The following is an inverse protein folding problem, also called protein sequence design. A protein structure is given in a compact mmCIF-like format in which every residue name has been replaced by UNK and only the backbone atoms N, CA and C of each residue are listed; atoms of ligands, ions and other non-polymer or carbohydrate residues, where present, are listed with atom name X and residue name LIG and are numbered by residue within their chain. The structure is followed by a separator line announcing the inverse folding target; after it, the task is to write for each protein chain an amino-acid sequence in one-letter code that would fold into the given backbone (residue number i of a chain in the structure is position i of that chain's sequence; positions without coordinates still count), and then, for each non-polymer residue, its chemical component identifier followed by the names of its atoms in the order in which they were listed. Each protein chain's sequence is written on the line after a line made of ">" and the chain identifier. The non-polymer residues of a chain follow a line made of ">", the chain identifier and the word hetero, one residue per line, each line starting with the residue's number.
data_IF_224713243761
#
_entry.id   IF_224713243761
#
_cell.length_a   1.000
_cell.length_b   1.000
_cell.length_c   1.000
_cell.angle_alpha   90.00
_cell.angle_beta   90.00
_cell.angle_gamma   90.00
#
_symmetry.space_group_name_H-M   'P 1'
#
loop_
_entity.id
_entity.type
_entity.pdbx_description
1 polymer ?
#
# COMPACT_ATOMS: atom_id res chain seq x y z
N UNK A 1 -10.78 34.18 -6.40
CA UNK A 1 -9.45 33.93 -7.10
C UNK A 1 -8.72 32.36 -6.53
N UNK A 2 -8.32 31.79 -7.63
CA UNK A 2 -7.84 30.00 -6.76
C UNK A 2 -6.76 30.01 -6.53
N UNK A 3 -6.10 31.18 -6.49
CA UNK A 3 -5.00 31.48 -5.61
C UNK A 3 -4.64 32.88 -4.74
N UNK A 4 -4.48 32.48 -3.41
CA UNK A 4 -4.27 33.48 -2.51
C UNK A 4 -3.24 34.42 -2.96
N UNK A 5 -1.98 34.06 -3.37
CA UNK A 5 -1.21 34.77 -3.15
C UNK A 5 -0.55 34.40 -4.95
N UNK A 6 0.30 35.80 -5.71
CA UNK A 6 0.51 35.81 -7.04
C UNK A 6 2.06 35.25 -6.76
N UNK A 7 2.55 34.18 -7.55
CA UNK A 7 3.53 33.27 -8.22
C UNK A 7 4.94 34.18 -7.58
N UNK A 8 4.92 35.37 -8.08
CA UNK A 8 5.98 35.54 -8.10
C UNK A 8 5.83 36.15 -6.58
N UNK A 9 5.30 36.68 -5.72
CA UNK A 9 4.88 36.83 -4.10
C UNK A 9 5.55 35.62 -3.18
N UNK A 10 4.77 34.30 -4.17
CA UNK A 10 4.97 32.68 -3.28
C UNK A 10 6.81 32.64 -3.90
N UNK A 11 6.87 32.94 -5.22
CA UNK A 11 8.51 32.71 -5.09
C UNK A 11 9.78 33.67 -4.73
N UNK A 12 9.41 35.06 -4.16
CA UNK A 12 10.10 35.77 -3.30
C UNK A 12 10.25 34.99 -1.97
N UNK A 13 9.02 34.77 -1.62
CA UNK A 13 8.59 34.11 0.30
C UNK A 13 9.64 33.04 0.33
N UNK A 14 9.20 32.02 -0.48
CA UNK A 14 10.41 30.94 -0.86
C UNK A 14 11.93 31.41 -0.58
N UNK A 15 12.45 32.39 -1.90
CA UNK A 15 13.91 32.65 -1.60
C UNK A 15 13.97 33.37 -0.30
N UNK A 16 13.47 33.92 0.47
CA UNK A 16 13.71 34.34 1.66
C UNK A 16 13.62 33.30 3.40
N UNK A 17 12.87 32.07 2.86
CA UNK A 17 12.87 31.23 3.65
C UNK A 17 13.87 30.31 3.51
N UNK A 18 15.02 30.29 2.59
CA UNK A 18 16.18 29.73 2.08
C UNK A 18 16.83 29.34 3.33
N UNK A 19 17.19 28.45 4.34
CA UNK A 19 17.90 28.41 5.48
C UNK A 19 19.10 27.58 4.62
N UNK A 20 20.19 27.64 5.31
CA UNK A 20 21.67 26.44 5.02
C UNK A 20 21.23 25.18 5.07
N UNK A 21 20.03 24.52 6.02
CA UNK A 21 19.32 23.35 6.22
C UNK A 21 18.38 23.21 4.79
N UNK A 22 17.57 24.06 4.46
CA UNK A 22 17.46 23.82 3.29
C UNK A 22 18.57 23.90 1.55
N UNK A 23 19.77 24.57 1.66
CA UNK A 23 20.25 24.44 0.35
C UNK A 23 20.70 22.83 0.76
N UNK A 24 21.64 22.47 2.05
CA UNK A 24 22.44 21.57 2.32
C UNK A 24 21.30 20.18 1.33
N UNK A 25 19.67 20.20 1.96
CA UNK A 25 19.02 19.25 1.48
C UNK A 25 18.65 19.29 0.16
N UNK A 26 18.50 20.16 -0.59
CA UNK A 26 18.40 20.27 -1.64
C UNK A 26 19.80 19.49 -2.73
N UNK A 27 20.86 19.88 -2.43
CA UNK A 27 22.07 19.44 -2.78
C UNK A 27 21.73 17.62 -2.52
N UNK A 28 21.52 17.35 -1.59
CA UNK A 28 20.82 15.91 -1.30
C UNK A 28 20.77 15.03 -2.05
N UNK A 29 19.11 16.52 -2.69
CA UNK A 29 18.33 15.60 -3.64
C UNK A 29 18.97 15.48 -4.87
N UNK A 30 19.52 16.44 -5.53
CA UNK A 30 20.14 16.72 -6.73
C UNK A 30 21.44 15.64 -6.72
N UNK A 31 21.90 15.20 -5.51
CA UNK A 31 23.06 14.07 -5.81
C UNK A 31 22.53 12.41 -6.04
N UNK A 32 21.27 13.10 -4.97
CA UNK A 32 20.51 10.96 -5.17
C UNK A 32 19.73 11.02 -6.51
N UNK A 33 19.26 12.12 -7.28
CA UNK A 33 18.63 12.06 -8.63
C UNK A 33 20.31 11.99 -9.78
N UNK A 34 21.12 12.41 -9.01
CA UNK A 34 22.33 11.92 -10.12
C UNK A 34 22.97 10.80 -9.99
N UNK A 35 23.36 10.76 -9.08
CA UNK A 35 23.69 9.20 -8.80
C UNK A 35 22.59 7.92 -9.16
N UNK A 36 21.61 8.14 -8.84
CA UNK A 36 20.10 7.23 -9.71
C UNK A 36 20.35 7.64 -11.27
N UNK A 37 20.55 8.69 -11.90
CA UNK A 37 20.42 8.78 -13.53
C UNK A 37 21.96 8.00 -13.73
N UNK A 38 23.12 7.90 -13.08
CA UNK A 38 24.38 7.21 -13.46
C UNK A 38 24.17 5.44 -13.33
N UNK A 39 22.95 5.07 -12.46
CA UNK A 39 22.96 3.92 -12.14
C UNK A 39 22.08 3.40 -13.35
N UNK A 40 20.93 4.00 -14.03
CA UNK A 40 20.59 3.84 -14.85
C UNK A 40 21.09 4.07 -16.30
N UNK A 41 21.76 4.94 -16.72
CA UNK A 41 22.67 4.99 -17.97
C UNK A 41 23.83 4.07 -17.87
N UNK A 42 24.30 3.69 -16.97
CA UNK A 42 25.61 2.71 -17.01
C UNK A 42 25.11 1.21 -17.29
N UNK A 43 23.69 0.95 -17.07
CA UNK A 43 23.35 -0.21 -16.91
C UNK A 43 23.67 -1.56 -16.12
N UNK A 44 24.95 -0.94 -15.46
CA UNK A 44 25.75 -1.47 -14.64
C UNK A 44 25.00 -1.63 -12.44
N UNK A 45 23.85 -1.66 -12.93
CA UNK A 45 23.47 -2.33 -11.29
C UNK A 45 24.02 -3.97 -10.92
N UNK A 46 25.47 -3.85 -11.06
CA UNK A 46 25.91 -5.09 -10.41
C UNK A 46 25.82 -5.66 -9.21
N UNK A 47 24.52 -6.15 -9.44
CA UNK A 47 23.86 -6.99 -8.00
C UNK A 47 24.80 -7.78 -7.06
N UNK A 48 25.77 -7.75 -7.72
CA UNK A 48 27.05 -8.58 -7.25
C UNK A 48 27.65 -7.69 -6.13
N UNK A 49 27.36 -6.54 -5.96
CA UNK A 49 27.90 -5.50 -5.25
C UNK A 49 26.56 -4.77 -4.04
N UNK A 50 26.00 -5.67 -4.12
CA UNK A 50 24.92 -5.17 -3.14
C UNK A 50 25.18 -6.45 -2.12
N UNK A 51 26.54 -6.10 -1.26
CA UNK A 51 26.69 -6.69 -0.48
C UNK A 51 25.02 -6.65 1.19
N UNK A 52 24.29 -7.32 0.80
CA UNK A 52 23.37 -7.51 1.64
C UNK A 52 23.53 -7.78 2.97
N UNK A 53 24.24 -6.69 4.00
CA UNK A 53 24.57 -7.03 5.22
C UNK A 53 23.30 -7.87 6.08
N UNK A 54 23.49 -8.87 6.79
CA UNK A 54 22.26 -9.53 7.58
C UNK A 54 21.87 -8.66 8.25
N UNK A 55 20.48 -7.87 7.90
CA UNK A 55 20.03 -6.60 9.09
C UNK A 55 19.55 -7.53 9.93
N UNK A 56 20.07 -7.61 11.11
CA UNK A 56 19.42 -8.16 12.37
C UNK A 56 17.50 -7.52 12.88
N UNK A 57 16.63 -7.74 12.11
CA UNK A 57 15.44 -6.77 11.64
C UNK A 57 14.74 -7.21 13.45
N UNK A 58 15.54 -8.03 14.48
CA UNK A 58 15.25 -7.44 15.90
C UNK A 58 15.85 -6.00 16.41
N UNK A 59 16.79 -5.85 15.33
CA UNK A 59 17.83 -4.97 16.63
C UNK A 59 16.79 -3.10 16.40
N UNK A 60 16.06 -3.34 17.11
CA UNK A 60 15.81 -1.50 17.35
C UNK A 60 16.52 -0.38 16.56
N UNK A 61 17.94 -0.17 16.68
CA UNK A 61 19.29 0.34 16.12
C UNK A 61 18.57 0.93 14.78
N UNK A 62 18.35 0.02 14.11
CA UNK A 62 18.08 -0.34 12.38
C UNK A 62 16.40 0.45 12.54
N UNK A 63 15.80 0.24 12.77
CA UNK A 63 14.45 0.94 12.56
C UNK A 63 14.40 2.42 13.56
N UNK A 64 15.04 2.69 13.82
CA UNK A 64 15.11 3.78 14.16
C UNK A 64 15.97 4.75 13.57
N UNK A 65 17.32 4.12 13.11
CA UNK A 65 17.95 4.82 11.81
C UNK A 65 17.34 5.24 10.98
N UNK A 66 16.72 3.95 10.52
CA UNK A 66 15.39 4.40 9.42
C UNK A 66 14.18 5.32 9.89
N UNK A 67 13.60 5.10 10.31
CA UNK A 67 12.91 6.22 10.93
C UNK A 67 12.96 7.88 10.80
N UNK A 68 14.24 8.27 11.42
CA UNK A 68 14.94 9.49 11.20
C UNK A 68 15.34 9.59 10.04
N UNK A 69 16.30 8.90 9.11
CA UNK A 69 16.11 8.82 7.82
C UNK A 69 14.83 9.67 7.16
N UNK A 70 13.81 8.57 6.67
CA UNK A 70 12.39 9.14 6.64
C UNK A 70 11.95 9.97 6.92
N UNK A 71 12.47 10.39 8.28
CA UNK A 71 12.02 12.33 9.00
C UNK A 71 12.40 13.19 8.28
N UNK A 72 14.22 12.71 8.40
CA UNK A 72 15.36 13.64 8.05
C UNK A 72 14.67 13.97 6.39
N UNK A 73 14.02 13.29 5.37
CA UNK A 73 13.97 13.73 4.12
C UNK A 73 12.61 14.16 3.98
N UNK A 74 12.19 14.20 5.00
CA UNK A 74 10.20 15.17 4.80
C UNK A 74 10.24 16.21 4.16
N UNK A 75 9.68 16.88 3.30
CA UNK A 75 9.52 18.10 2.75
C UNK A 75 8.02 18.54 3.43
N UNK A 76 8.12 19.84 3.79
CA UNK A 76 6.90 20.74 3.89
C UNK A 76 6.21 20.66 2.65
N UNK A 77 4.94 20.42 2.53
CA UNK A 77 4.30 20.73 1.30
C UNK A 77 2.61 21.34 1.90
N UNK A 78 2.66 22.81 1.65
CA UNK A 78 1.38 23.15 2.29
C UNK A 78 1.64 23.07 4.17
N UNK A 79 0.63 22.28 5.03
CA UNK A 79 1.02 21.86 6.67
C UNK A 79 1.02 20.68 6.29
N UNK A 80 0.95 19.42 5.13
CA UNK A 80 1.16 18.72 5.36
C UNK A 80 2.89 17.89 5.28
N UNK A 81 3.64 16.70 5.48
CA UNK A 81 4.52 16.39 5.20
C UNK A 81 4.82 15.58 3.87
N UNK A 82 5.62 15.36 2.76
CA UNK A 82 5.57 14.97 1.79
C UNK A 82 6.98 14.54 1.62
N UNK A 83 7.40 13.18 0.32
CA UNK A 83 8.61 12.45 0.39
C UNK A 83 8.65 12.79 -0.95
N UNK A 84 10.05 12.59 -1.91
CA UNK A 84 10.58 12.77 -2.78
C UNK A 84 10.91 11.09 -2.82
N UNK A 85 10.35 10.39 -3.90
CA UNK A 85 11.46 9.24 -4.32
C UNK A 85 11.23 8.82 -5.80
N UNK A 86 12.57 8.16 -6.58
CA UNK A 86 12.50 7.21 -7.73
C UNK A 86 11.16 6.79 -7.74
N UNK A 87 10.12 6.80 -8.84
CA UNK A 87 8.88 6.23 -8.72
C UNK A 87 9.15 5.89 -10.35
N UNK A 88 8.43 4.78 -10.42
CA UNK A 88 8.67 4.06 -11.89
C UNK A 88 7.09 4.03 -12.21
N UNK A 89 6.69 5.05 -13.65
CA UNK A 89 5.52 5.29 -13.97
C UNK A 89 5.35 4.30 -14.72
N UNK A 90 3.91 4.86 -15.13
CA UNK A 90 2.84 4.46 -15.91
C UNK A 90 3.64 3.58 -17.62
N UNK A 91 4.58 4.23 -17.75
CA UNK A 91 5.33 4.08 -18.80
C UNK A 91 6.22 3.39 -19.11
N UNK A 92 6.69 2.26 -17.86
CA UNK A 92 7.91 2.34 -17.54
C UNK A 92 9.15 3.13 -17.47
N UNK A 93 9.07 4.11 -16.75
CA UNK A 93 10.17 4.89 -16.57
C UNK A 93 10.51 5.56 -15.70
N UNK A 94 11.10 5.67 -15.32
CA UNK A 94 12.07 6.10 -13.73
C UNK A 94 11.59 7.68 -13.76
N UNK A 95 10.67 8.06 -12.76
CA UNK A 95 10.81 9.90 -12.28
C UNK A 95 11.25 9.86 -11.09
N UNK A 96 11.58 10.93 -10.66
CA UNK A 96 11.47 11.69 -9.27
C UNK A 96 10.13 12.50 -9.17
N UNK A 97 9.56 11.51 -8.28
CA UNK A 97 8.24 12.67 -7.80
C UNK A 97 7.68 12.44 -6.39
N UNK A 98 6.68 12.58 -6.12
CA UNK A 98 6.05 13.15 -4.85
C UNK A 98 5.73 11.01 -4.51
N UNK A 99 6.13 10.55 -3.39
CA UNK A 99 5.78 9.05 -2.86
C UNK A 99 4.52 9.29 -2.29
N UNK A 100 3.68 8.49 -2.79
CA UNK A 100 1.98 8.18 -2.49
C UNK A 100 1.71 7.93 -1.03
N UNK A 101 0.95 7.82 -0.49
CA UNK A 101 0.27 7.59 0.67
C UNK A 101 -0.34 5.94 1.00
N UNK A 102 -0.21 5.13 -0.01
CA UNK A 102 -0.46 4.07 0.12
C UNK A 102 0.33 3.03 0.66
N UNK A 103 -0.27 1.96 0.66
CA UNK A 103 0.33 0.47 1.54
C UNK A 103 1.81 -0.06 1.03
N UNK A 104 1.25 -0.02 -0.46
CA UNK A 104 2.26 -0.56 -1.05
C UNK A 104 3.56 -0.51 -1.25
N UNK A 105 3.83 1.17 -1.95
CA UNK A 105 5.31 1.85 -2.17
C UNK A 105 5.16 3.10 -1.94
N UNK A 106 4.09 3.71 -0.77
CA UNK A 106 4.08 5.09 -0.39
C UNK A 106 3.96 4.73 0.79
N UNK A 107 4.41 5.60 1.91
CA UNK A 107 4.39 5.95 2.84
C UNK A 107 3.25 5.57 4.42
N UNK A 108 2.50 4.42 3.46
CA UNK A 108 2.05 3.55 4.76
C UNK A 108 2.86 2.91 5.25
N UNK A 109 3.79 2.27 5.06
CA UNK A 109 4.62 0.78 5.04
C UNK A 109 5.26 2.01 6.34
N UNK A 110 6.21 2.63 6.00
CA UNK A 110 7.24 3.35 7.00
C UNK A 110 5.58 3.99 8.50
N UNK A 111 4.92 4.12 8.30
CA UNK A 111 4.06 5.08 8.91
C UNK A 111 3.50 3.50 10.12
N UNK A 112 3.58 2.49 9.35
CA UNK A 112 3.46 1.40 10.37
C UNK A 112 4.57 0.95 11.24
N UNK A 113 5.47 1.11 10.68
CA UNK A 113 6.39 0.66 11.47
C UNK A 113 6.71 1.84 12.94
N UNK A 114 6.58 3.11 12.58
CA UNK A 114 6.34 4.08 13.46
C UNK A 114 5.41 3.84 14.79
N UNK A 115 4.05 3.25 13.80
CA UNK A 115 3.34 2.63 14.70
C UNK A 115 3.47 1.90 15.83
N UNK A 116 4.17 0.52 15.10
CA UNK A 116 4.69 -0.39 16.46
C UNK A 116 5.15 -0.24 17.25
N UNK A 117 6.49 0.40 16.47
CA UNK A 117 7.76 1.02 17.72
C UNK A 117 7.51 1.96 18.33
N UNK A 118 5.94 2.46 18.29
CA UNK A 118 5.89 3.69 19.20
C UNK A 118 7.07 4.95 18.95
N UNK A 119 7.76 5.22 18.39
CA UNK A 119 8.92 6.50 18.41
C UNK A 119 8.94 7.56 17.64
N UNK A 120 7.60 7.36 16.48
CA UNK A 120 7.38 8.57 16.04
C UNK A 120 5.64 9.00 15.58
N UNK A 121 5.50 9.37 17.36
CA UNK A 121 4.03 9.62 16.92
C UNK A 121 3.49 10.53 15.83
N UNK A 122 4.30 11.57 15.29
CA UNK A 122 4.35 13.11 14.15
C UNK A 122 4.34 12.07 13.08
N UNK A 123 5.07 11.19 12.37
CA UNK A 123 4.68 9.96 10.81
C UNK A 123 3.53 9.24 11.46
N UNK A 124 2.85 8.74 12.10
CA UNK A 124 1.78 7.88 12.29
C UNK A 124 0.85 9.29 12.19
N UNK A 125 0.63 10.12 13.02
CA UNK A 125 -0.47 11.44 12.69
C UNK A 125 -0.72 12.06 11.75
N UNK A 126 0.51 12.38 10.77
CA UNK A 126 0.32 12.52 9.30
C UNK A 126 -0.75 11.31 8.76
N UNK A 127 0.02 10.11 8.71
CA UNK A 127 -0.35 9.90 7.82
C UNK A 127 -2.33 9.84 8.28
N UNK A 128 -2.81 9.25 9.20
CA UNK A 128 -3.91 9.56 9.89
C UNK A 128 -5.03 10.98 9.68
N UNK A 129 -4.13 11.97 9.80
CA UNK A 129 -4.54 13.13 9.42
C UNK A 129 -4.53 13.56 7.89
N UNK A 130 -3.63 12.27 6.86
CA UNK A 130 -4.03 12.81 5.64
C UNK A 130 -5.39 11.53 5.09
N UNK A 131 -5.69 10.38 6.32
CA UNK A 131 -6.95 9.93 5.82
C UNK A 131 -8.25 10.56 6.26
N UNK A 132 -8.01 11.74 7.35
CA UNK A 132 -8.88 12.12 7.95
C UNK A 132 -9.32 12.84 6.70
N UNK A 133 -8.43 13.86 6.22
CA UNK A 133 -8.69 14.44 5.20
C UNK A 133 -9.46 13.88 3.58
N UNK A 134 -8.99 12.85 3.29
CA UNK A 134 -9.84 12.16 2.21
C UNK A 134 -11.00 12.05 2.45
N UNK A 135 -11.21 11.41 3.67
CA UNK A 135 -13.18 11.28 4.09
C UNK A 135 -14.15 12.65 3.79
N UNK A 136 -14.20 12.46 3.11
CA UNK A 136 -15.37 13.76 2.53
C UNK A 136 -16.28 13.24 1.10
N UNK A 137 -17.44 13.82 1.07
CA UNK A 137 -18.08 13.29 0.36
C UNK A 137 -17.59 13.84 -1.71
N UNK A 138 -16.53 14.83 -1.76
CA UNK A 138 -15.67 14.86 -3.12
C UNK A 138 -14.77 13.70 -3.14
N UNK A 139 -14.49 13.35 -1.90
CA UNK A 139 -13.68 11.80 -2.12
C UNK A 139 -13.66 10.77 -2.57
N UNK A 140 -15.14 10.60 -2.08
CA UNK A 140 -16.35 9.09 -2.26
C UNK A 140 -16.09 9.21 -4.37
N UNK A 141 -16.69 10.40 -4.63
CA UNK A 141 -17.24 10.52 -6.03
C UNK A 141 -15.77 10.23 -6.92
N UNK A 142 -14.69 10.75 -6.33
CA UNK A 142 -13.35 10.31 -6.85
C UNK A 142 -13.10 8.59 -6.75
N UNK A 143 -13.22 8.44 -5.51
CA UNK A 143 -12.82 6.71 -5.56
C UNK A 143 -13.52 6.16 -6.12
N UNK A 144 -15.20 6.19 -6.34
CA UNK A 144 -16.17 5.55 -7.25
C UNK A 144 -15.64 5.19 -8.31
N UNK A 145 -15.07 6.17 -8.57
CA UNK A 145 -14.14 6.51 -10.34
C UNK A 145 -13.11 5.24 -10.48
N UNK A 146 -12.78 5.04 -9.43
CA UNK A 146 -11.06 4.11 -9.82
C UNK A 146 -11.09 2.67 -9.91
N UNK A 147 -10.86 2.28 -10.69
CA UNK A 147 -10.90 0.52 -10.81
C UNK A 147 -10.28 -0.37 -9.73
N UNK A 148 -8.55 1.25 -9.31
CA UNK A 148 -7.72 0.19 -8.41
C UNK A 148 -8.45 0.55 -6.92
N UNK A 149 -8.77 -0.26 -6.35
CA UNK A 149 -9.02 -0.67 -4.62
C UNK A 149 -8.26 -1.10 -3.89
N UNK A 150 -6.72 -2.06 -4.21
CA UNK A 150 -5.95 -2.54 -3.80
C UNK A 150 -5.18 -1.54 -2.70
N UNK A 151 -3.62 -2.18 -2.50
CA UNK A 151 -2.64 -1.68 -1.85
C UNK A 151 -2.28 -0.61 -2.23
N UNK A 152 -2.05 -0.59 -3.62
CA UNK A 152 -1.69 0.35 -4.10
C UNK A 152 -2.18 1.51 -5.17
N UNK A 153 -1.86 2.54 -4.81
CA UNK A 153 -2.71 3.96 -5.49
C UNK A 153 -3.50 4.66 -4.19
N UNK A 154 -4.25 5.60 -4.67
CA UNK A 154 -4.36 6.18 -3.76
C UNK A 154 -5.42 5.80 -3.10
N UNK A 155 -6.39 4.67 -2.89
CA UNK A 155 -7.04 4.20 -2.46
C UNK A 155 -6.57 3.40 -0.97
N UNK A 156 -5.05 2.74 -1.40
CA UNK A 156 -4.20 2.12 -0.54
C UNK A 156 -4.15 2.44 0.50
N UNK A 157 -4.31 3.69 0.98
CA UNK A 157 -3.46 4.10 2.47
C UNK A 157 -5.06 4.05 3.52
N UNK A 158 -6.13 3.47 3.05
CA UNK A 158 -7.15 2.67 3.62
C UNK A 158 -6.80 1.46 4.07
N UNK A 159 -6.15 0.70 3.99
CA UNK A 159 -5.64 -0.71 4.04
C UNK A 159 -4.84 -0.28 5.20
N UNK A 160 -4.14 0.50 5.16
CA UNK A 160 -2.94 1.17 6.65
C UNK A 160 -3.72 0.51 8.01
N UNK A 161 -5.06 1.09 8.04
CA UNK A 161 -5.69 0.58 9.41
C UNK A 161 -6.32 -0.45 9.68
N UNK A 162 -6.31 -1.29 8.55
CA UNK A 162 -6.19 -2.75 9.41
C UNK A 162 -5.15 -3.28 9.99
N UNK A 163 -3.76 -2.74 9.57
CA UNK A 163 -2.45 -3.17 10.14
C UNK A 163 -2.32 -2.31 11.69
N UNK A 164 -3.01 -1.52 11.97
CA UNK A 164 -2.98 -0.82 13.08
C UNK A 164 -3.48 -1.80 14.62
N UNK A 165 -2.45 -1.81 15.52
CA UNK A 165 -3.00 -2.23 16.65
C UNK A 165 -4.68 -2.15 17.12
N UNK A 166 -5.22 -3.29 17.92
CA UNK A 166 -6.50 -3.11 18.23
C UNK A 166 -6.97 -2.02 19.15
N UNK A 167 -6.13 -1.55 19.67
CA UNK A 167 -6.47 -0.77 20.74
C UNK A 167 -7.42 0.82 20.20
N UNK A 168 -6.49 0.91 18.70
CA UNK A 168 -6.77 2.35 17.96
C UNK A 168 -7.86 1.76 16.68
N UNK A 169 -8.35 0.84 16.18
CA UNK A 169 -8.98 0.34 15.99
C UNK A 169 -10.55 1.26 16.51
N UNK A 170 -10.49 1.02 17.69
CA UNK A 170 -11.61 1.63 18.34
C UNK A 170 -11.82 3.14 18.85
N UNK A 171 -10.53 3.96 18.25
CA UNK A 171 -11.10 5.34 18.61
C UNK A 171 -11.59 5.92 17.93
N UNK A 172 -12.23 6.94 18.12
CA UNK A 172 -13.39 7.68 17.31
C UNK A 172 -13.30 7.97 15.89
N UNK A 173 -11.67 8.65 15.49
CA UNK A 173 -10.94 8.80 14.52
C UNK A 173 -10.72 8.00 13.47
N UNK A 174 -10.07 6.50 13.85
CA UNK A 174 -10.33 5.79 13.56
C UNK A 174 -11.37 4.99 12.69
N UNK A 175 -12.42 4.82 13.41
CA UNK A 175 -13.78 4.69 13.19
C UNK A 175 -14.34 5.13 12.14
N UNK A 176 -14.17 6.49 12.23
CA UNK A 176 -14.80 7.07 11.18
C UNK A 176 -13.98 7.13 9.60
N UNK A 177 -13.01 6.75 9.75
CA UNK A 177 -12.06 6.37 8.77
C UNK A 177 -12.70 5.17 8.03
N UNK A 178 -12.72 4.18 9.03
CA UNK A 178 -13.42 2.81 8.87
C UNK A 178 -14.84 3.09 8.13
N UNK A 179 -15.64 3.85 8.51
CA UNK A 179 -16.91 4.23 8.33
C UNK A 179 -17.10 5.00 6.69
N UNK A 180 -16.27 5.73 6.41
CA UNK A 180 -15.99 5.91 5.26
C UNK A 180 -15.32 4.86 4.05
N UNK A 181 -14.55 4.33 4.72
CA UNK A 181 -13.92 3.22 3.81
C UNK A 181 -15.29 2.63 3.46
N UNK A 182 -16.24 1.48 4.85
CA UNK A 182 -16.91 1.03 3.81
C UNK A 182 -18.23 1.63 3.05
N UNK A 183 -18.67 2.84 3.52
CA UNK A 183 -19.60 3.81 2.36
C UNK A 183 -18.94 3.92 0.92
N UNK A 184 -17.86 3.91 0.77
CA UNK A 184 -17.26 3.72 -0.81
C UNK A 184 -16.74 2.29 -1.18
N UNK A 185 -16.68 1.56 -0.24
CA UNK A 185 -16.83 0.17 -0.99
C UNK A 185 -17.98 -0.69 -1.47
N UNK A 186 -19.32 -0.18 -0.34
CA UNK A 186 -20.61 -0.37 -0.84
C UNK A 186 -21.22 0.37 -1.80
N UNK A 187 -20.71 1.58 -2.58
CA UNK A 187 -21.20 2.05 -3.77
C UNK A 187 -20.38 1.66 -4.88
N UNK A 188 -18.98 0.65 -4.45
CA UNK A 188 -18.12 0.43 -5.38
C UNK A 188 -18.75 -1.32 -6.17
N UNK A 189 -19.17 -2.09 -5.31
CA UNK A 189 -19.56 -3.08 -5.64
C UNK A 189 -19.62 -3.67 -6.95
N UNK A 190 -21.07 -3.05 -7.40
CA UNK A 190 -20.76 -3.14 -8.63
C UNK A 190 -20.35 -2.53 -9.76
N UNK A 191 -19.73 -2.08 -9.55
CA UNK A 191 -18.54 -1.46 -10.15
C UNK A 191 -17.36 -2.67 -11.22
N UNK A 192 -16.80 -2.18 -12.27
CA UNK A 192 -15.75 -3.01 -12.94
C UNK A 192 -14.42 -2.67 -11.97
N UNK A 193 -13.92 -3.67 -11.11
CA UNK A 193 -12.43 -3.62 -10.20
C UNK A 193 -11.52 -4.45 -10.72
N UNK A 194 -10.22 -4.06 -10.47
CA UNK A 194 -9.23 -4.88 -10.56
C UNK A 194 -9.57 -6.24 -9.82
N UNK A 195 -9.05 -7.11 -9.51
CA UNK A 195 -9.46 -8.40 -8.88
C UNK A 195 -8.18 -8.81 -7.98
N UNK A 196 -6.80 -8.68 -8.52
CA UNK A 196 -5.50 -9.28 -7.57
C UNK A 196 -5.24 -8.79 -6.38
N UNK A 197 -4.01 -9.33 -5.80
CA UNK A 197 -3.96 -8.64 -4.52
C UNK A 197 -3.12 -7.08 -4.13
N UNK A 198 -2.73 -6.41 -5.12
CA UNK A 198 -1.86 -5.26 -5.14
C UNK A 198 -2.89 -4.12 -5.43
N UNK A 199 -3.42 -4.55 -6.15
CA UNK A 199 -4.44 -3.65 -7.06
C UNK A 199 -6.18 -3.59 -6.87
N UNK A 200 -6.54 -4.72 -6.53
CA UNK A 200 -7.94 -5.23 -6.42
C UNK A 200 -8.51 -5.53 -5.18
N UNK A 201 -10.12 -6.28 -5.72
CA UNK A 201 -10.64 -6.60 -4.43
C UNK A 201 -9.85 -7.38 -3.46
N UNK A 202 -8.91 -8.54 -3.71
CA UNK A 202 -8.84 -9.62 -2.88
C UNK A 202 -8.29 -8.53 -1.28
N UNK A 203 -7.41 -7.51 -1.80
CA UNK A 203 -6.97 -6.40 -0.92
C UNK A 203 -7.68 -6.36 0.09
N UNK A 204 -9.11 -5.69 -0.34
CA UNK A 204 -9.97 -5.34 -0.10
C UNK A 204 -11.00 -6.19 1.28
N UNK A 205 -10.82 -7.62 0.62
CA UNK A 205 -11.62 -9.04 1.50
C UNK A 205 -10.66 -9.24 2.72
N UNK A 206 -8.69 -8.91 2.55
CA UNK A 206 -7.96 -9.25 3.56
C UNK A 206 -8.14 -8.08 4.38
N UNK A 207 -8.57 -6.82 3.99
CA UNK A 207 -8.63 -5.72 5.05
C UNK A 207 -9.64 -5.73 5.77
N UNK A 208 -10.96 -6.28 5.30
CA UNK A 208 -12.36 -6.45 6.16
C UNK A 208 -12.39 -7.85 7.14
N UNK A 209 -11.78 -8.83 6.50
CA UNK A 209 -11.27 -9.58 7.23
C UNK A 209 -10.69 -9.37 8.60
N UNK A 210 -9.41 -8.75 8.40
CA UNK A 210 -8.59 -8.84 9.25
C UNK A 210 -9.16 -7.39 10.40
N UNK A 211 -9.99 -6.44 9.52
CA UNK A 211 -10.97 -5.44 10.62
C UNK A 211 -11.84 -6.22 11.51
N UNK A 212 -12.73 -7.38 10.70
CA UNK A 212 -13.67 -8.24 11.56
C UNK A 212 -12.86 -8.97 12.58
N UNK A 213 -11.55 -9.59 13.00
CA UNK A 213 -10.89 -10.21 13.92
C UNK A 213 -10.92 -9.30 14.72
N UNK A 214 -10.00 -8.13 14.67
CA UNK A 214 -9.90 -7.10 15.46
C UNK A 214 -10.50 -6.28 16.34
N UNK A 215 -11.90 -6.16 15.81
CA UNK A 215 -13.27 -4.79 16.45
C UNK A 215 -14.20 -6.06 16.31
N UNK A 216 -14.82 -7.42 15.56
CA UNK A 216 -16.17 -7.89 15.57
C UNK A 216 -17.15 -7.48 14.95
N UNK A 217 -17.30 -6.45 14.08
CA UNK A 217 -17.88 -5.71 13.47
C UNK A 217 -18.70 -6.78 12.39
N UNK A 218 -19.63 -7.21 12.31
CA UNK A 218 -20.69 -7.86 11.36
C UNK A 218 -20.36 -7.10 9.67
N UNK A 219 -20.42 -5.61 9.82
CA UNK A 219 -20.15 -5.17 8.32
C UNK A 219 -19.14 -5.45 7.53
N UNK A 220 -18.03 -5.26 8.47
CA UNK A 220 -16.58 -6.21 7.64
C UNK A 220 -17.15 -7.52 7.44
N UNK A 221 -17.75 -8.04 7.95
CA UNK A 221 -17.95 -9.79 7.58
C UNK A 221 -18.72 -9.53 5.82
N UNK A 222 -19.56 -9.15 5.75
CA UNK A 222 -20.53 -8.75 5.49
C UNK A 222 -20.07 -8.22 4.10
N UNK A 223 -19.24 -7.50 3.82
CA UNK A 223 -18.37 -6.69 2.96
C UNK A 223 -17.46 -7.44 2.36
N UNK A 224 -16.99 -8.16 3.08
CA UNK A 224 -15.33 -9.55 2.46
C UNK A 224 -16.51 -10.58 1.69
N UNK A 225 -17.22 -11.07 2.39
CA UNK A 225 -18.16 -11.85 1.73
C UNK A 225 -18.75 -11.47 0.12
N UNK A 226 -19.10 -10.14 0.25
CA UNK A 226 -19.90 -9.91 -1.13
C UNK A 226 -18.37 -9.50 -2.14
N UNK A 227 -17.39 -8.94 -1.54
CA UNK A 227 -15.99 -9.11 -2.69
C UNK A 227 -15.77 -9.99 -2.93
N UNK A 228 -15.69 -11.18 -1.93
CA UNK A 228 -15.18 -12.27 -2.30
C UNK A 228 -15.74 -12.94 -3.48
N UNK A 229 -17.20 -12.77 -3.42
CA UNK A 229 -18.26 -13.57 -4.65
C UNK A 229 -17.92 -12.56 -5.57
N UNK A 230 -17.47 -11.17 -5.90
CA UNK A 230 -17.56 -10.61 -7.08
C UNK A 230 -15.70 -11.57 -7.44
N UNK A 231 -15.17 -11.24 -6.95
CA UNK A 231 -13.51 -11.69 -7.48
C UNK A 231 -13.62 -13.10 -7.94
N UNK A 232 -14.35 -14.08 -7.20
CA UNK A 232 -14.46 -15.37 -8.06
C UNK A 232 -15.71 -15.54 -9.53
N UNK A 233 -16.31 -14.51 -9.49
CA UNK A 233 -17.02 -14.14 -10.82
C UNK A 233 -16.06 -13.89 -12.17
N UNK A 234 -15.00 -13.08 -11.59
CA UNK A 234 -14.11 -12.60 -11.96
C UNK A 234 -12.54 -13.34 -12.27
N UNK A 235 -12.57 -14.67 -11.82
CA UNK A 235 -11.38 -15.34 -11.16
C UNK A 235 -10.47 -15.34 -12.35
N UNK A 236 -10.86 -15.71 -13.62
CA UNK A 236 -10.62 -15.50 -15.13
C UNK A 236 -9.34 -14.41 -15.46
N UNK A 237 -9.41 -13.44 -14.79
CA UNK A 237 -8.96 -12.14 -14.76
C UNK A 237 -7.61 -12.04 -14.41
N UNK A 238 -7.03 -13.24 -13.48
CA UNK A 238 -5.60 -13.33 -12.81
C UNK A 238 -4.60 -13.47 -13.51
N UNK A 239 -3.90 -13.52 -13.71
CA UNK A 239 -2.44 -13.28 -14.77
C UNK A 239 -1.34 -14.57 -13.71
N UNK A 240 -1.74 -16.03 -14.14
CA UNK A 240 -0.66 -16.76 -13.67
C UNK A 240 -1.07 -17.12 -12.40
N UNK A 241 -0.06 -18.00 -11.13
CA UNK A 241 -0.07 -18.35 -10.27
C UNK A 241 0.49 -18.14 -8.65
N UNK A 242 1.31 -16.55 -9.29
CA UNK A 242 1.62 -16.32 -8.28
C UNK A 242 0.99 -15.45 -6.71
N UNK A 243 1.83 -15.23 -5.84
CA UNK A 243 0.82 -14.26 -4.54
C UNK A 243 0.14 -12.90 -5.30
N UNK A 244 0.48 -12.25 -5.77
CA UNK A 244 0.07 -10.99 -5.83
C UNK A 244 -1.06 -10.70 -7.19
N UNK A 245 -0.60 -11.13 -8.39
CA UNK A 245 -1.99 -11.27 -9.52
C UNK A 245 -2.14 -12.29 -9.65
N UNK A 246 -2.02 -13.33 -9.08
CA UNK A 246 -1.96 -15.03 -10.12
C UNK A 246 -3.23 -15.38 -8.68
N UNK A 247 -3.27 -16.79 -8.79
CA UNK A 247 -4.70 -17.61 -8.82
C UNK A 247 -4.25 -18.12 -7.14
N UNK A 248 -2.59 -18.16 -6.09
CA UNK A 248 -2.54 -18.27 -5.07
C UNK A 248 -2.97 -17.68 -4.03
N UNK A 249 -3.26 -15.88 -4.66
CA UNK A 249 -3.52 -15.09 -3.79
C UNK A 249 -5.05 -15.11 -3.82
N UNK A 250 -5.75 -15.57 -4.23
CA UNK A 250 -7.18 -15.97 -4.60
C UNK A 250 -7.44 -17.60 -3.67
N UNK A 251 -6.87 -17.87 -3.89
CA UNK A 251 -6.34 -19.29 -3.20
C UNK A 251 -6.39 -19.29 -1.71
N UNK A 252 -5.39 -18.83 -1.21
CA UNK A 252 -5.34 -18.36 0.32
C UNK A 252 -6.31 -17.50 1.05
N UNK A 253 -6.66 -16.31 -0.01
CA UNK A 253 -8.17 -15.72 0.18
C UNK A 253 -9.51 -16.51 0.87
N UNK A 254 -9.68 -17.54 -0.21
CA UNK A 254 -10.99 -18.09 -0.13
C UNK A 254 -10.57 -19.37 1.08
N UNK A 255 -9.39 -19.67 1.52
CA UNK A 255 -8.83 -20.57 2.78
C UNK A 255 -9.57 -19.25 4.13
N UNK A 256 -8.88 -18.08 3.65
CA UNK A 256 -8.97 -16.90 4.98
C UNK A 256 -10.46 -16.67 5.12
N UNK A 257 -11.62 -16.76 3.96
CA UNK A 257 -12.64 -16.76 4.33
C UNK A 257 -13.14 -17.37 5.08
N UNK A 258 -13.08 -19.08 4.37
CA UNK A 258 -13.47 -20.06 5.35
C UNK A 258 -13.12 -19.96 6.30
N UNK A 259 -12.13 -19.73 7.14
CA UNK A 259 -12.12 -20.10 8.45
C UNK A 259 -12.57 -19.36 9.28
N UNK A 260 -12.44 -17.65 8.81
CA UNK A 260 -13.87 -16.26 9.24
C UNK A 260 -15.21 -16.87 9.43
N UNK A 261 -15.40 -17.39 8.42
CA UNK A 261 -17.40 -17.65 8.10
C UNK A 261 -17.79 -18.88 8.45
N UNK A 262 -16.52 -20.36 8.04
CA UNK A 262 -16.97 -21.58 8.38
C UNK A 262 -17.78 -21.94 7.10
N UNK A 263 -18.08 -21.14 6.13
CA UNK A 263 -18.96 -21.39 4.66
C UNK A 263 -17.94 -22.53 4.09
N UNK A 264 -18.57 -23.85 3.75
CA UNK A 264 -17.91 -24.44 2.75
C UNK A 264 -17.65 -24.74 1.43
N UNK A 265 -18.21 -23.64 0.99
CA UNK A 265 -18.01 -23.38 -0.84
C UNK A 265 -16.88 -23.02 -0.86
N UNK A 266 -16.12 -22.09 0.21
CA UNK A 266 -14.83 -21.56 0.15
C UNK A 266 -13.47 -21.79 -0.27
N UNK A 267 -13.57 -23.33 1.06
CA UNK A 267 -12.61 -24.00 1.28
C UNK A 267 -12.37 -25.36 -0.26
N UNK A 268 -13.48 -25.53 -0.62
CA UNK A 268 -13.80 -26.81 -1.86
C UNK A 268 -13.41 -26.17 -2.83
N UNK A 269 -13.52 -24.60 -3.51
CA UNK A 269 -13.00 -23.73 -4.25
C UNK A 269 -11.43 -23.67 -4.31
N UNK A 270 -11.58 -23.24 -3.09
CA UNK A 270 -9.38 -22.78 -2.41
C UNK A 270 -8.76 -24.27 -3.04
N UNK A 271 -9.33 -25.51 -2.45
CA UNK A 271 -8.66 -26.87 -2.95
C UNK A 271 -8.84 -27.40 -4.39
N UNK A 272 -9.80 -26.91 -5.33
CA UNK A 272 -10.06 -26.73 -6.26
C UNK A 272 -8.81 -26.12 -7.31
N UNK A 273 -8.91 -24.42 -7.34
CA UNK A 273 -7.73 -23.76 -7.16
C UNK A 273 -6.25 -24.15 -7.08
N UNK A 274 -5.91 -24.96 -6.13
CA UNK A 274 -4.63 -25.33 -5.07
C UNK A 274 -4.35 -26.56 -6.27
N UNK A 275 -5.33 -27.22 -6.68
CA UNK A 275 -4.62 -28.84 -7.36
C UNK A 275 -4.94 -28.17 -8.55
N UNK A 276 -5.25 -27.01 -9.33
CA UNK A 276 -5.06 -26.46 -10.76
C UNK A 276 -3.47 -25.72 -10.30
N UNK A 277 -3.46 -25.24 -9.47
CA UNK A 277 -1.78 -24.63 -8.88
C UNK A 277 -0.87 -25.60 -9.22
N UNK A 278 -1.01 -26.84 -8.66
CA UNK A 278 0.00 -28.08 -8.47
C UNK A 278 0.10 -28.65 -9.57
N UNK A 279 -0.86 -28.84 -10.38
CA UNK A 279 -0.57 -29.72 -12.09
C UNK A 279 -0.05 -28.67 -13.01
N UNK A 280 0.56 -27.25 -12.55
CA UNK A 280 1.04 -26.31 -13.16
C UNK A 280 2.06 -25.62 -13.04
N UNK A 281 2.51 -25.98 -11.55
CA UNK A 281 4.09 -25.73 -11.14
C UNK A 281 5.21 -25.50 -11.60
N UNK A 282 5.49 -26.54 -12.37
CA UNK A 282 6.83 -26.58 -13.52
C UNK A 282 6.72 -25.76 -14.60
N UNK A 283 5.62 -24.67 -14.73
CA UNK A 283 5.60 -24.00 -15.89
C UNK A 283 5.55 -22.44 -15.38
N UNK A 284 5.96 -22.30 -14.32
CA UNK A 284 5.95 -21.16 -13.56
C UNK A 284 7.46 -21.03 -13.84
N UNK A 285 8.35 -20.46 -14.55
CA UNK A 285 9.39 -19.67 -14.95
C UNK A 285 10.08 -18.72 -13.98
N UNK A 286 9.07 -17.86 -13.52
CA UNK A 286 9.53 -16.28 -12.45
C UNK A 286 9.65 -16.86 -10.80
N UNK A 287 10.85 -16.20 -10.84
CA UNK A 287 10.88 -16.50 -9.24
C UNK A 287 10.71 -15.31 -8.02
N UNK A 288 9.55 -14.24 -8.69
CA UNK A 288 8.97 -13.47 -8.10
C UNK A 288 7.72 -13.68 -7.05
N UNK A 289 7.71 -12.72 -6.03
CA UNK A 289 6.18 -12.64 -5.30
C UNK A 289 5.35 -12.95 -5.71
N UNK A 290 5.72 -11.81 -6.66
CA UNK A 290 3.92 -11.40 -7.44
C UNK A 290 3.22 -12.24 -8.44
N UNK A 291 4.53 -13.11 -9.29
CA UNK A 291 3.72 -13.72 -10.43
C UNK A 291 4.51 -15.18 -10.63
N UNK A 292 5.00 -15.40 -9.61
CA UNK A 292 6.73 -16.78 -9.19
C UNK A 292 6.54 -17.41 -8.37
N UNK A 293 7.44 -18.46 -8.36
CA UNK A 293 7.62 -19.73 -7.47
C UNK A 293 7.44 -19.16 -5.72
N UNK A 294 8.59 -17.59 -5.83
CA UNK A 294 8.28 -17.14 -4.33
C UNK A 294 7.13 -17.14 -3.29
N UNK A 295 6.45 -16.68 -4.47
CA UNK A 295 4.67 -16.20 -4.08
C UNK A 295 3.80 -17.63 -3.93
N UNK A 296 4.26 -18.39 -4.51
CA UNK A 296 3.50 -20.18 -4.52
C UNK A 296 4.32 -20.27 -2.81
N UNK A 297 5.50 -20.38 -2.91
CA UNK A 297 6.08 -21.01 -1.63
C UNK A 297 5.58 -20.55 -0.19
N UNK A 298 5.30 -19.17 -0.35
CA UNK A 298 4.73 -18.03 0.72
C UNK A 298 3.43 -18.72 1.07
N UNK A 299 2.96 -19.36 -0.20
CA UNK A 299 1.46 -19.52 -0.08
C UNK A 299 0.58 -20.87 0.19
N UNK A 300 1.87 -21.92 0.36
CA UNK A 300 1.76 -23.31 0.58
C UNK A 300 2.35 -23.45 2.13
N UNK A 301 3.07 -22.30 2.51
CA UNK A 301 3.58 -22.52 4.28
C UNK A 301 2.44 -22.07 5.23
#
# INVERSE_FOLDING_TARGET
>A
GYFSQDAYSRLIKNIENLSVKNKEKQKSFIHLALDYQDLILDGKCDSSKLTFKEIDMKNEYYIFSYLKKVKDYAIKIADEKAWYAPILNNFGKWSYDLVDNDLYDGMGGPALIAHYYGKDEELQENIISIMESRCNDEMVDFYIKQKNVGLAASFGIFHVVSFMKKEYINCPRIAKIIEFFHSVLERMIDKEMECDYINGTLSVVATLLRLYEKNGEIKNKQLAISYIEKTIENKESFDGYGMAHGLMGLTLMLYKVWKVTGIKKYLFLGESLLNKIKENIHDVESMSWCRGNVGLALGLL
#
